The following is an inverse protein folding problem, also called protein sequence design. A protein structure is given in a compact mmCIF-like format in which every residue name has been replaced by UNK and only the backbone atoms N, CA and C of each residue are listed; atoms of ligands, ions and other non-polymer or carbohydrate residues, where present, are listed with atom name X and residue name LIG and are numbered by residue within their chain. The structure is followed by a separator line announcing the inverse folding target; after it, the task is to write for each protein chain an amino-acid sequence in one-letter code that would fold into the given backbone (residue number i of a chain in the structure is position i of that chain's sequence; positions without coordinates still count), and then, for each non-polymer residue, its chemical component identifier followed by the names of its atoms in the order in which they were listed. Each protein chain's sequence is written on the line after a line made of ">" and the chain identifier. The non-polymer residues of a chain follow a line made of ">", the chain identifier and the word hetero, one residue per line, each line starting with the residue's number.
data_IF_596537938911
#
_entry.id   IF_596537938911
#
_cell.length_a   1.000
_cell.length_b   1.000
_cell.length_c   1.000
_cell.angle_alpha   90.00
_cell.angle_beta   90.00
_cell.angle_gamma   90.00
#
_symmetry.space_group_name_H-M   'P 1'
#
loop_
_entity.id
_entity.type
_entity.pdbx_description
1 polymer ?
#
# COMPACT_ATOMS: atom_id res chain seq x y z
N UNK A 1 -5.65 6.41 3.54
CA UNK A 1 -6.11 5.67 2.27
C UNK A 1 -6.05 4.41 1.98
N UNK A 2 -4.44 3.97 2.13
CA UNK A 2 -3.60 2.85 1.51
C UNK A 2 -4.07 1.46 1.61
N UNK A 3 -5.08 0.93 2.92
CA UNK A 3 -5.44 -0.22 3.15
C UNK A 3 -7.27 -0.64 2.89
N UNK A 4 -7.95 0.73 2.69
CA UNK A 4 -9.18 0.66 3.01
C UNK A 4 -10.44 0.08 1.86
N UNK A 5 -9.74 0.44 0.64
CA UNK A 5 -10.58 -0.35 -0.34
C UNK A 5 -10.11 -2.12 -1.14
N UNK A 6 -8.65 -2.06 -0.89
CA UNK A 6 -8.81 -3.58 -0.70
C UNK A 6 -9.31 -4.53 0.49
N UNK A 7 -9.66 -4.11 1.71
CA UNK A 7 -9.81 -5.09 3.15
C UNK A 7 -11.14 -5.04 2.56
N UNK A 8 -11.51 -3.56 2.22
CA UNK A 8 -13.74 -3.51 2.03
C UNK A 8 -14.02 -4.60 1.30
N UNK A 9 -13.34 -4.94 0.17
CA UNK A 9 -14.06 -6.03 -0.99
C UNK A 9 -13.56 -7.29 -0.35
N UNK A 10 -12.11 -7.80 0.27
CA UNK A 10 -12.03 -9.07 0.41
C UNK A 10 -12.42 -9.57 1.93
N UNK A 11 -13.53 -8.41 2.89
CA UNK A 11 -13.58 -8.53 4.09
C UNK A 11 -15.69 -8.99 3.75
N UNK A 12 -16.05 -9.07 2.91
CA UNK A 12 -17.42 -9.29 2.32
C UNK A 12 -17.64 -10.32 2.50
N UNK A 13 -16.90 -11.55 2.80
CA UNK A 13 -16.63 -12.91 3.15
C UNK A 13 -16.68 -13.41 3.95
N UNK A 14 -15.97 -12.35 4.86
CA UNK A 14 -16.58 -12.42 6.42
C UNK A 14 -17.69 -12.34 6.93
N UNK A 15 -18.89 -12.20 6.16
CA UNK A 15 -20.39 -12.19 6.74
C UNK A 15 -20.82 -13.79 6.29
N UNK A 16 -20.10 -14.54 5.32
CA UNK A 16 -20.38 -15.44 4.81
C UNK A 16 -19.61 -17.40 5.28
N UNK A 17 -17.97 -16.85 5.31
CA UNK A 17 -17.26 -17.95 4.91
C UNK A 17 -16.73 -17.76 6.68
N UNK A 18 -17.06 -18.12 7.71
CA UNK A 18 -16.43 -18.32 8.99
C UNK A 18 -14.96 -19.38 8.89
N UNK A 19 -13.99 -18.83 8.13
CA UNK A 19 -13.32 -19.67 7.79
C UNK A 19 -12.66 -20.26 9.75
N UNK A 20 -12.70 -21.62 10.07
CA UNK A 20 -12.92 -21.98 11.50
C UNK A 20 -11.67 -21.70 12.53
N UNK A 21 -10.56 -20.79 11.56
CA UNK A 21 -9.52 -20.52 12.83
C UNK A 21 -9.64 -19.00 13.37
N UNK A 22 -10.43 -19.11 15.02
CA UNK A 22 -10.35 -17.32 15.50
C UNK A 22 -9.26 -16.78 15.22
N UNK A 23 -7.88 -17.05 14.97
CA UNK A 23 -6.86 -16.17 14.45
C UNK A 23 -7.23 -15.19 13.09
N UNK A 24 -8.12 -15.69 12.11
CA UNK A 24 -7.73 -15.15 11.02
C UNK A 24 -9.14 -14.13 11.10
N UNK A 25 -9.84 -14.37 11.78
CA UNK A 25 -11.35 -13.29 12.13
C UNK A 25 -10.49 -12.02 12.82
N UNK A 26 -9.94 -12.46 13.85
CA UNK A 26 -9.26 -11.35 15.29
C UNK A 26 -8.31 -10.65 14.21
N UNK A 27 -7.35 -11.48 13.35
CA UNK A 27 -6.66 -10.39 12.59
C UNK A 27 -7.51 -9.24 11.75
N UNK A 28 -8.43 -10.32 10.98
CA UNK A 28 -9.15 -9.16 10.20
C UNK A 28 -10.30 -8.24 10.84
N UNK A 29 -10.52 -8.56 12.24
CA UNK A 29 -11.27 -7.85 12.91
C UNK A 29 -10.64 -6.44 13.08
N UNK A 30 -9.14 -6.55 13.74
CA UNK A 30 -8.11 -5.07 14.07
C UNK A 30 -7.47 -4.72 13.24
N UNK A 31 -7.60 -5.24 11.96
CA UNK A 31 -7.23 -4.77 10.07
C UNK A 31 -8.18 -3.23 10.01
N UNK A 32 -9.79 -4.23 10.52
CA UNK A 32 -10.79 -3.13 9.70
C UNK A 32 -10.97 -2.16 10.83
N UNK A 33 -10.73 -2.07 12.36
CA UNK A 33 -11.19 -1.21 13.23
C UNK A 33 -9.93 -0.52 13.36
N UNK A 34 -8.63 -0.26 12.75
CA UNK A 34 -7.62 0.36 13.07
C UNK A 34 -8.00 1.21 11.70
N UNK A 35 -7.56 0.44 10.70
CA UNK A 35 -8.21 1.61 9.64
C UNK A 35 -9.06 2.17 9.69
N UNK A 36 -10.18 2.17 9.94
CA UNK A 36 -11.44 2.95 10.32
C UNK A 36 -11.06 4.07 11.37
N UNK A 37 -10.26 3.84 12.37
CA UNK A 37 -10.16 4.76 13.44
C UNK A 37 -9.07 5.64 12.81
N UNK A 38 -8.36 5.15 12.16
CA UNK A 38 -7.31 5.71 11.48
C UNK A 38 -7.92 7.23 10.61
N UNK A 39 -9.37 6.77 9.78
CA UNK A 39 -10.24 7.73 8.95
C UNK A 39 -10.68 8.35 10.21
N UNK A 40 -10.98 8.15 10.88
CA UNK A 40 -12.13 8.47 11.54
C UNK A 40 -10.79 10.12 12.49
N UNK A 41 -9.88 9.91 12.71
CA UNK A 41 -8.80 11.00 13.64
C UNK A 41 -8.20 11.68 12.18
N UNK A 42 -8.07 11.30 10.62
CA UNK A 42 -8.03 12.03 9.72
C UNK A 42 -9.19 13.12 9.22
N UNK A 43 -10.37 12.27 9.51
CA UNK A 43 -11.87 13.61 9.04
C UNK A 43 -12.02 14.22 10.13
N UNK A 44 -11.59 14.42 11.61
CA UNK A 44 -12.30 15.15 12.46
C UNK A 44 -10.98 15.70 12.85
N UNK A 45 -10.08 14.71 13.60
CA UNK A 45 -9.81 15.21 14.34
C UNK A 45 -8.03 16.16 14.28
N UNK A 46 -7.59 15.68 13.18
CA UNK A 46 -5.74 16.09 12.20
C UNK A 46 -7.21 17.21 10.98
N UNK A 47 -7.94 17.14 10.87
CA UNK A 47 -8.99 17.83 9.92
C UNK A 47 -8.37 19.06 9.53
N UNK A 48 -8.06 20.05 10.97
CA UNK A 48 -7.61 21.69 10.80
C UNK A 48 -5.96 21.61 10.24
N UNK A 49 -5.20 20.49 9.87
CA UNK A 49 -4.02 20.44 10.06
C UNK A 49 -3.50 20.29 8.58
N UNK A 50 -5.04 19.52 7.32
CA UNK A 50 -4.92 18.87 6.35
C UNK A 50 -4.80 20.44 5.45
N UNK A 51 -3.29 20.43 4.70
CA UNK A 51 -3.43 21.68 4.13
C UNK A 51 -3.65 21.01 2.54
N UNK A 52 -5.05 21.56 1.79
CA UNK A 52 -5.87 21.11 0.62
C UNK A 52 -4.58 21.46 -0.54
N UNK A 53 -3.83 22.17 -0.72
CA UNK A 53 -2.79 22.60 -1.58
C UNK A 53 -2.18 21.65 -1.73
N UNK A 54 -1.64 20.60 -0.71
CA UNK A 54 -0.52 19.83 -1.05
C UNK A 54 -0.78 18.19 -1.42
N UNK A 55 -2.17 17.92 -1.05
CA UNK A 55 -2.80 16.72 -1.57
C UNK A 55 -3.78 16.56 -3.03
N UNK A 56 -2.86 17.15 -3.76
CA UNK A 56 -3.30 17.61 -5.15
C UNK A 56 -3.19 16.10 -5.98
N UNK A 57 -3.25 14.66 -5.18
CA UNK A 57 -3.13 13.88 -6.24
C UNK A 57 -4.61 13.24 -6.22
N UNK A 58 -4.62 13.41 -7.79
CA UNK A 58 -6.56 12.53 -7.94
C UNK A 58 -6.18 11.27 -8.12
N UNK A 59 -6.51 11.13 -6.93
CA UNK A 59 -7.01 9.71 -6.46
C UNK A 59 -7.81 8.52 -7.59
N UNK A 60 -8.87 9.38 -8.46
CA UNK A 60 -9.68 8.88 -9.33
C UNK A 60 -8.96 8.19 -10.58
N UNK A 61 -8.34 8.73 -10.78
CA UNK A 61 -6.90 7.80 -12.15
C UNK A 61 -6.55 6.36 -11.63
N UNK A 62 -6.24 6.18 -10.54
CA UNK A 62 -5.78 5.04 -9.86
C UNK A 62 -7.16 4.41 -9.79
N UNK A 63 -7.83 4.72 -9.17
CA UNK A 63 -9.53 3.86 -8.97
C UNK A 63 -10.20 3.35 -10.25
N UNK A 64 -9.85 4.01 -11.38
CA UNK A 64 -10.25 4.26 -12.64
C UNK A 64 -8.98 2.85 -13.55
N UNK A 65 -7.87 3.13 -13.01
CA UNK A 65 -6.92 2.57 -13.67
C UNK A 65 -7.01 0.64 -13.10
N UNK A 66 -6.91 0.61 -11.95
CA UNK A 66 -7.10 -0.55 -10.82
C UNK A 66 -8.41 -1.16 -11.34
N UNK A 67 -9.74 -0.68 -11.73
CA UNK A 67 -11.22 -1.30 -12.14
C UNK A 67 -10.91 -1.59 -13.54
N UNK A 68 -10.09 -0.76 -14.46
CA UNK A 68 -9.82 -1.42 -15.86
C UNK A 68 -9.14 -2.88 -15.50
N UNK A 69 -8.41 -2.64 -14.75
CA UNK A 69 -7.41 -4.10 -15.19
C UNK A 69 -8.12 -5.38 -14.18
N UNK A 70 -8.77 -4.75 -13.14
CA UNK A 70 -10.04 -5.90 -12.54
C UNK A 70 -10.79 -6.63 -13.40
N UNK A 71 -11.31 -5.92 -14.30
CA UNK A 71 -12.19 -6.58 -15.34
C UNK A 71 -11.79 -6.71 -16.51
N UNK A 72 -10.27 -6.77 -16.55
CA UNK A 72 -10.18 -7.27 -18.00
C UNK A 72 -8.91 -8.58 -17.65
N UNK A 73 -8.47 -8.59 -16.39
CA UNK A 73 -7.46 -10.05 -16.07
C UNK A 73 -8.51 -10.18 -14.60
N UNK A 74 -9.53 -10.77 -14.70
CA UNK A 74 -10.30 -11.58 -13.65
C UNK A 74 -9.80 -13.07 -13.89
N UNK A 75 -9.99 -14.36 -12.71
CA UNK A 75 -9.80 -15.60 -13.34
C UNK A 75 -11.10 -16.44 -13.66
N UNK A 76 -12.08 -15.63 -13.28
CA UNK A 76 -13.76 -16.57 -13.52
C UNK A 76 -14.56 -15.26 -13.81
N UNK A 77 -14.88 -14.48 -14.90
CA UNK A 77 -16.13 -13.58 -14.95
C UNK A 77 -17.22 -13.37 -14.23
N UNK A 78 -17.01 -13.67 -12.47
CA UNK A 78 -18.22 -13.35 -11.15
C UNK A 78 -17.89 -12.06 -11.07
N UNK A 79 -18.56 -11.72 -10.50
CA UNK A 79 -18.50 -10.57 -9.84
C UNK A 79 -17.79 -10.04 -8.28
N UNK A 80 -17.85 -11.54 -7.65
CA UNK A 80 -16.61 -11.54 -6.73
C UNK A 80 -15.09 -11.14 -7.31
N UNK A 81 -14.70 -12.72 -8.07
CA UNK A 81 -13.72 -12.65 -8.79
C UNK A 81 -13.13 -11.23 -9.33
N UNK A 82 -13.75 -10.23 -10.39
CA UNK A 82 -13.86 -8.94 -10.72
C UNK A 82 -13.53 -8.14 -9.36
N UNK A 83 -13.90 -8.25 -8.49
CA UNK A 83 -13.73 -7.10 -7.35
C UNK A 83 -12.47 -7.94 -6.50
N UNK A 84 -12.55 -9.05 -6.27
CA UNK A 84 -11.29 -9.53 -5.86
C UNK A 84 -9.70 -8.98 -6.69
N UNK A 85 -10.06 -9.39 -7.92
CA UNK A 85 -8.60 -8.97 -9.36
C UNK A 85 -8.97 -7.10 -8.44
N UNK A 86 -9.65 -6.26 -8.83
CA UNK A 86 -9.83 -5.07 -8.72
C UNK A 86 -9.07 -5.20 -7.04
N UNK A 87 -9.14 -5.38 -6.31
CA UNK A 87 -8.86 -5.20 -5.15
C UNK A 87 -7.36 -5.10 -5.28
N UNK A 88 -6.61 -6.18 -5.76
CA UNK A 88 -5.14 -6.36 -5.69
C UNK A 88 -4.40 -5.23 -6.67
N UNK A 89 -4.96 -4.82 -7.74
CA UNK A 89 -4.41 -4.06 -8.79
C UNK A 89 -4.40 -2.54 -8.47
N UNK A 90 -5.49 -2.08 -7.17
CA UNK A 90 -5.82 -1.13 -6.28
C UNK A 90 -4.65 -1.10 -5.14
N UNK A 91 -4.79 -1.82 -4.71
CA UNK A 91 -3.74 -2.35 -3.89
C UNK A 91 -2.50 -1.99 -4.05
N UNK A 92 -1.41 -2.44 -5.38
CA UNK A 92 -0.23 -1.97 -6.08
C UNK A 92 -0.31 -0.50 -5.67
N UNK A 93 -1.02 -0.08 -6.22
CA UNK A 93 -0.87 1.52 -6.20
C UNK A 93 -1.53 2.87 -5.54
N UNK A 94 -2.41 2.19 -4.49
CA UNK A 94 -2.78 2.54 -3.21
C UNK A 94 -1.62 4.11 -2.83
N UNK A 95 -0.31 3.48 -2.53
CA UNK A 95 0.64 3.58 -1.95
C UNK A 95 1.24 5.40 -2.29
N UNK A 96 0.80 5.29 -3.94
CA UNK A 96 1.23 6.66 -4.67
C UNK A 96 0.68 8.03 -3.76
N UNK A 97 -0.30 8.14 -3.93
CA UNK A 97 -0.66 9.02 -3.01
C UNK A 97 0.39 10.33 -2.32
N UNK A 98 0.33 9.33 -0.92
CA UNK A 98 1.21 9.85 0.22
C UNK A 98 2.91 9.85 -0.04
N UNK A 99 3.24 8.80 -1.28
CA UNK A 99 4.29 8.70 -1.70
C UNK A 99 4.85 10.58 -2.39
N UNK A 100 3.87 10.68 -2.98
CA UNK A 100 3.63 12.04 -4.16
C UNK A 100 3.47 13.00 -2.95
N UNK A 101 2.85 12.99 -1.91
CA UNK A 101 2.84 14.10 -0.40
C UNK A 101 4.14 14.08 -0.24
N UNK A 102 4.82 12.63 -0.06
CA UNK A 102 6.43 13.14 0.78
C UNK A 102 7.16 13.97 -0.01
N UNK A 103 6.94 13.44 -1.47
CA UNK A 103 7.79 14.22 -2.05
C UNK A 103 7.98 15.41 -2.65
N UNK A 104 6.81 16.14 -2.53
CA UNK A 104 6.33 17.69 -2.20
C UNK A 104 7.24 18.31 -1.55
N UNK A 105 6.90 17.52 0.04
CA UNK A 105 6.33 18.49 1.06
C UNK A 105 8.18 18.47 1.67
N UNK A 106 9.28 17.74 0.90
CA UNK A 106 10.44 17.70 1.39
C UNK A 106 10.81 16.66 2.48
N UNK A 107 9.98 17.81 3.12
CA UNK A 107 10.19 17.05 5.09
C UNK A 107 9.39 15.75 5.12
N UNK A 108 10.12 14.30 5.13
CA UNK A 108 10.09 13.20 5.37
C UNK A 108 10.72 12.66 6.71
N UNK A 109 9.48 13.06 8.04
CA UNK A 109 9.55 13.11 8.95
C UNK A 109 10.21 11.67 9.50
N UNK A 110 10.91 11.65 10.32
CA UNK A 110 11.80 10.31 10.94
C UNK A 110 11.12 9.45 10.81
N UNK A 111 9.86 9.36 12.02
CA UNK A 111 8.88 8.65 11.79
C UNK A 111 8.18 8.16 10.39
N UNK A 112 7.74 8.81 9.53
CA UNK A 112 6.81 8.34 8.22
C UNK A 112 7.87 7.45 7.51
N UNK A 113 9.45 7.63 7.31
CA UNK A 113 10.22 7.26 6.50
C UNK A 113 10.00 5.28 7.30
N UNK A 114 10.49 5.30 8.43
CA UNK A 114 10.64 4.08 9.13
C UNK A 114 9.69 3.50 9.24
N UNK A 115 8.52 3.76 8.70
CA UNK A 115 6.92 3.28 9.04
C UNK A 115 6.88 2.67 7.30
N UNK A 116 7.12 4.01 6.42
CA UNK A 116 7.39 3.85 4.52
C UNK A 116 8.42 2.22 5.12
N UNK A 117 9.39 1.94 5.36
CA UNK A 117 10.42 0.96 5.63
C UNK A 117 9.91 -0.10 5.73
N UNK A 118 9.21 -0.15 6.96
CA UNK A 118 8.32 -1.55 7.57
C UNK A 118 7.53 -2.33 6.63
N UNK A 119 7.18 -1.05 6.02
CA UNK A 119 5.91 -1.74 4.79
C UNK A 119 6.70 -2.12 4.01
N UNK A 120 7.46 -1.38 3.48
CA UNK A 120 8.31 -1.87 2.12
C UNK A 120 8.62 -3.41 2.46
N UNK A 121 9.67 -3.78 3.59
CA UNK A 121 10.38 -4.70 3.99
C UNK A 121 9.28 -5.45 4.51
N UNK A 122 8.49 -5.72 4.87
CA UNK A 122 6.96 -6.53 4.64
C UNK A 122 6.59 -7.33 3.68
N UNK A 123 6.00 -5.97 2.74
CA UNK A 123 6.23 -6.69 1.26
C UNK A 123 7.44 -6.95 0.56
N UNK A 124 8.35 -6.65 0.50
CA UNK A 124 9.61 -7.74 -0.26
C UNK A 124 9.32 -9.04 0.73
N UNK A 125 9.38 -9.04 1.89
CA UNK A 125 9.29 -10.89 2.43
C UNK A 125 7.89 -11.87 1.92
N UNK A 126 7.13 -11.07 0.82
CA UNK A 126 6.24 -12.02 0.61
C UNK A 126 6.72 -12.43 -0.96
N UNK A 127 7.66 -11.93 -1.46
CA UNK A 127 8.62 -12.34 -2.60
C UNK A 127 9.12 -14.25 -2.22
N UNK A 128 10.09 -14.14 -1.62
CA UNK A 128 10.47 -15.52 -0.94
C UNK A 128 9.06 -16.28 -0.63
N UNK A 129 7.95 -15.95 0.17
CA UNK A 129 7.19 -16.42 0.06
C UNK A 129 6.53 -17.27 -0.87
N UNK A 130 5.96 -16.28 -2.17
CA UNK A 130 5.41 -16.81 -3.25
C UNK A 130 6.55 -17.92 -4.15
N UNK A 131 7.99 -17.80 -4.13
CA UNK A 131 8.94 -18.56 -3.97
C UNK A 131 8.86 -20.09 -3.36
N UNK A 132 8.25 -19.93 -2.33
CA UNK A 132 8.73 -21.15 -1.28
C UNK A 132 7.21 -21.69 -1.72
N UNK A 133 6.19 -21.03 -1.75
CA UNK A 133 4.73 -21.66 -2.17
C UNK A 133 4.79 -22.27 -3.32
N UNK A 134 5.54 -22.11 -4.34
CA UNK A 134 5.77 -22.50 -5.85
C UNK A 134 6.21 -24.06 -5.63
N UNK A 135 7.34 -24.27 -4.99
CA UNK A 135 8.36 -24.95 -5.04
C UNK A 135 7.78 -26.12 -4.33
N UNK A 136 6.91 -25.63 -2.85
CA UNK A 136 6.71 -26.67 -2.26
C UNK A 136 5.29 -27.16 -2.29
N UNK A 137 4.26 -26.23 -2.71
CA UNK A 137 2.70 -26.83 -2.92
C UNK A 137 2.33 -26.49 -4.63
N UNK A 138 3.06 -25.99 -5.33
CA UNK A 138 2.82 -25.81 -6.98
C UNK A 138 1.94 -24.84 -7.47
N UNK A 139 1.68 -24.23 -5.77
CA UNK A 139 0.94 -22.68 -6.21
C UNK A 139 1.48 -21.65 -6.93
N UNK A 140 0.49 -20.92 -8.04
CA UNK A 140 0.94 -20.03 -8.58
C UNK A 140 -0.15 -18.85 -9.06
N UNK A 141 -0.16 -17.39 -7.96
CA UNK A 141 -0.90 -16.62 -8.54
C UNK A 141 -0.59 -15.56 -9.67
N UNK A 142 -0.33 -15.65 -10.51
CA UNK A 142 0.26 -14.76 -11.78
C UNK A 142 -0.30 -13.21 -11.62
N UNK A 143 -1.77 -13.13 -10.94
CA UNK A 143 -1.93 -11.63 -10.64
C UNK A 143 -1.45 -11.33 -9.12
N UNK A 144 -1.32 -11.59 -8.29
CA UNK A 144 -0.98 -11.36 -6.51
C UNK A 144 0.83 -11.63 -7.49
N UNK A 145 1.38 -11.89 -8.09
CA UNK A 145 2.70 -11.58 -8.08
C UNK A 145 3.28 -10.90 -8.71
N UNK A 146 2.27 -10.44 -9.86
CA UNK A 146 2.85 -8.87 -10.70
C UNK A 146 2.16 -7.49 -10.34
N UNK A 147 1.35 -7.76 -9.46
CA UNK A 147 0.96 -6.47 -8.62
C UNK A 147 1.94 -6.30 -7.48
N UNK A 148 2.20 -7.34 -7.02
CA UNK A 148 3.25 -7.65 -5.69
C UNK A 148 4.84 -6.88 -6.07
N UNK A 149 4.71 -7.41 -7.59
CA UNK A 149 6.60 -6.76 -8.04
C UNK A 149 6.06 -5.26 -8.56
N UNK A 150 5.42 -4.84 -8.85
CA UNK A 150 4.71 -3.33 -9.17
C UNK A 150 4.67 -2.24 -7.62
N UNK A 151 4.03 -3.09 -6.87
CA UNK A 151 4.03 -2.80 -5.73
C UNK A 151 5.70 -2.23 -4.98
N UNK A 152 5.93 -3.31 -5.04
CA UNK A 152 7.62 -3.59 -4.74
C UNK A 152 8.56 -2.38 -5.81
N UNK A 153 8.48 -2.88 -6.85
CA UNK A 153 9.13 -1.29 -7.34
C UNK A 153 8.89 -0.06 -6.81
N UNK A 154 7.40 -0.08 -6.73
CA UNK A 154 7.34 1.46 -6.75
C UNK A 154 7.83 2.12 -5.24
N UNK A 155 7.96 0.54 -4.26
CA UNK A 155 8.19 1.11 -2.85
C UNK A 155 10.06 1.26 -2.66
N UNK A 156 10.44 0.94 -3.57
CA UNK A 156 12.56 0.91 -4.11
C UNK A 156 12.25 2.36 -4.68
N UNK A 157 11.01 2.58 -5.76
CA UNK A 157 12.02 3.96 -6.68
C UNK A 157 11.41 5.22 -5.06
N UNK A 158 10.53 4.79 -4.47
CA UNK A 158 10.76 5.65 -3.05
C UNK A 158 12.03 5.82 -2.10
N UNK A 159 12.83 4.83 -1.89
CA UNK A 159 13.74 4.75 -0.92
C UNK A 159 14.93 5.38 -1.87
N UNK A 160 15.02 5.16 -3.38
CA UNK A 160 16.25 5.46 -3.92
C UNK A 160 16.19 6.86 -3.96
N UNK A 161 14.79 7.81 -4.46
CA UNK A 161 14.91 9.09 -4.14
C UNK A 161 15.27 9.46 -2.82
N UNK A 162 14.60 8.97 -1.57
CA UNK A 162 14.82 9.24 -0.11
C UNK A 162 16.50 9.15 0.14
N UNK A 163 16.83 7.95 -0.20
CA UNK A 163 18.20 7.66 0.48
C UNK A 163 19.24 9.28 -0.75
N UNK A 164 18.94 9.59 -1.83
CA UNK A 164 19.77 10.50 -2.72
C UNK A 164 19.46 12.11 -1.89
N UNK A 165 18.32 12.62 -1.42
CA UNK A 165 18.29 13.38 -0.24
C UNK A 165 19.06 13.40 0.31
N UNK A 166 18.98 12.57 1.45
CA UNK A 166 19.63 12.52 2.65
C UNK A 166 21.24 13.02 2.39
N UNK A 167 21.47 11.85 1.57
CA UNK A 167 22.98 12.12 0.70
C UNK A 167 23.41 13.81 0.69
N UNK A 168 22.79 14.28 -0.17
CA UNK A 168 22.82 15.53 -0.60
C UNK A 168 22.84 16.27 0.57
N UNK A 169 21.72 16.42 1.41
CA UNK A 169 21.42 17.35 2.71
C UNK A 169 22.74 16.94 3.56
N UNK A 170 23.31 15.60 3.87
CA UNK A 170 24.19 15.44 4.84
C UNK A 170 25.70 15.79 4.34
N UNK A 171 26.15 15.83 3.04
CA UNK A 171 26.64 16.76 2.07
C UNK A 171 26.94 18.16 2.13
N UNK A 172 25.67 18.85 2.51
CA UNK A 172 25.74 20.18 2.48
C UNK A 172 26.01 20.69 3.73
N UNK A 173 25.02 19.85 4.36
CA UNK A 173 25.75 20.23 6.37
C UNK A 173 27.34 20.10 6.45
N UNK A 174 28.03 19.05 5.98
CA UNK A 174 29.77 18.71 6.04
C UNK A 174 30.16 20.11 4.74
N UNK A 175 29.43 20.84 3.98
CA UNK A 175 30.05 22.06 3.91
C UNK A 175 30.03 23.25 4.72
N UNK A 176 29.27 23.06 4.92
CA UNK A 176 28.96 24.38 5.77
C UNK A 176 29.20 24.58 7.29
N UNK A 177 29.53 23.04 7.80
CA UNK A 177 30.61 23.32 8.67
C UNK A 177 32.02 22.82 8.52
N UNK A 178 32.86 22.83 7.50
CA UNK A 178 33.98 22.75 7.32
C UNK A 178 34.84 23.80 6.62
N UNK A 179 33.94 24.84 6.81
CA UNK A 179 34.55 26.04 6.46
C UNK A 179 34.79 27.08 8.02
#
# INVERSE_FOLDING_TARGET
>A
MRSILTVSLHSLDLFWNFTGSPYNTIFKILFISSSAYTIYLMLNDYKPTNDPNIDTFKVVYLLGASAVLGVLFPYKYTASEILWAFSIWLESVAILPQLFMLQRTGEAETITTHYLFALGIYRALYIPNWIYRYFSDGYFDPIAVVAGIIQTILYADFFWIYFQKLVSLSLMIQLIFNV
#
